data_IF_214149035863
#
_entry.id   IF_214149035863
#
_cell.length_a   1.000
_cell.length_b   1.000
_cell.length_c   1.000
_cell.angle_alpha   90.00
_cell.angle_beta   90.00
_cell.angle_gamma   90.00
#
_symmetry.space_group_name_H-M   'P 1'
#
loop_
_entity.id
_entity.type
_entity.pdbx_description
1 polymer ?
2 non-polymer ?
3 water ?
#
# COMPACT_ATOMS: atom_id res chain seq x y z
N UNK A 8 -7.02 2.56 -23.31
CA UNK A 8 -6.67 3.97 -23.17
C UNK A 8 -5.49 4.10 -22.21
N UNK A 9 -4.41 4.72 -22.64
CA UNK A 9 -3.24 4.90 -21.79
C UNK A 9 -3.33 6.27 -21.15
N UNK A 10 -3.37 6.30 -19.85
CA UNK A 10 -3.57 7.52 -19.08
C UNK A 10 -2.80 7.41 -17.78
N UNK A 11 -1.47 7.26 -17.81
CA UNK A 11 -0.72 7.26 -16.55
C UNK A 11 -0.83 8.59 -15.82
N UNK A 12 -0.90 8.50 -14.50
CA UNK A 12 -0.98 9.64 -13.61
C UNK A 12 0.11 9.53 -12.56
N UNK A 13 0.84 10.62 -12.30
CA UNK A 13 1.93 10.62 -11.36
C UNK A 13 1.70 11.71 -10.32
N UNK A 14 1.81 11.35 -9.03
CA UNK A 14 1.56 12.29 -7.94
C UNK A 14 2.68 12.22 -6.93
N UNK A 15 3.12 13.37 -6.41
CA UNK A 15 4.10 13.39 -5.34
C UNK A 15 3.44 13.85 -4.06
N UNK A 16 3.86 13.24 -2.94
CA UNK A 16 3.53 13.65 -1.57
C UNK A 16 2.10 13.33 -1.15
N UNK A 17 1.42 12.42 -1.84
CA UNK A 17 0.19 11.87 -1.28
C UNK A 17 0.46 10.94 -0.10
N UNK A 18 -0.51 10.85 0.82
CA UNK A 18 -0.52 9.79 1.79
C UNK A 18 -1.01 8.53 1.11
N UNK A 19 -0.83 7.40 1.80
CA UNK A 19 -1.29 6.14 1.24
C UNK A 19 -2.80 6.18 0.97
N UNK A 20 -3.60 6.70 1.91
CA UNK A 20 -5.03 6.72 1.67
C UNK A 20 -5.39 7.67 0.53
N UNK A 21 -4.61 8.73 0.32
CA UNK A 21 -4.87 9.61 -0.81
C UNK A 21 -4.54 8.91 -2.13
N UNK A 22 -3.50 8.05 -2.12
CA UNK A 22 -3.21 7.22 -3.29
C UNK A 22 -4.39 6.32 -3.60
N UNK A 23 -4.98 5.70 -2.57
CA UNK A 23 -6.15 4.86 -2.83
C UNK A 23 -7.32 5.67 -3.36
N UNK A 24 -7.47 6.94 -2.91
CA UNK A 24 -8.50 7.81 -3.47
C UNK A 24 -8.27 8.07 -4.96
N UNK A 25 -7.01 8.26 -5.36
CA UNK A 25 -6.71 8.48 -6.78
C UNK A 25 -6.98 7.22 -7.57
N UNK A 26 -6.68 6.04 -7.02
CA UNK A 26 -7.02 4.81 -7.72
C UNK A 26 -8.51 4.77 -8.01
N UNK A 27 -9.32 5.01 -6.97
CA UNK A 27 -10.76 4.99 -7.14
C UNK A 27 -11.21 6.01 -8.16
N UNK A 28 -10.64 7.22 -8.10
CA UNK A 28 -11.07 8.29 -9.00
C UNK A 28 -10.76 7.97 -10.45
N UNK A 29 -9.68 7.22 -10.71
CA UNK A 29 -9.28 6.92 -12.08
C UNK A 29 -10.25 5.99 -12.77
N UNK A 30 -11.17 5.38 -12.03
CA UNK A 30 -12.22 4.55 -12.59
C UNK A 30 -13.56 5.26 -12.70
N UNK A 31 -13.70 6.39 -12.02
CA UNK A 31 -14.92 7.19 -12.04
C UNK A 31 -14.95 8.16 -13.19
N UNK A 78 -18.54 -9.00 -3.25
CA UNK A 78 -19.37 -9.66 -2.24
C UNK A 78 -19.55 -8.82 -0.98
N UNK A 79 -19.74 -7.50 -1.11
CA UNK A 79 -19.87 -6.69 0.10
C UNK A 79 -21.19 -6.97 0.81
N UNK A 80 -21.09 -7.05 2.14
CA UNK A 80 -22.23 -7.25 3.02
C UNK A 80 -22.48 -5.98 3.82
N UNK A 81 -23.74 -5.65 4.03
CA UNK A 81 -24.05 -4.52 4.91
C UNK A 81 -23.46 -3.24 4.41
N UNK A 82 -22.91 -2.44 5.34
CA UNK A 82 -22.39 -1.12 4.99
C UNK A 82 -21.11 -1.19 4.16
N UNK A 83 -20.53 -2.38 3.99
CA UNK A 83 -19.41 -2.54 3.06
C UNK A 83 -19.78 -2.15 1.65
N UNK A 84 -21.07 -2.16 1.34
CA UNK A 84 -21.62 -1.62 0.11
C UNK A 84 -21.12 -0.21 -0.20
N UNK A 85 -20.67 0.53 0.80
CA UNK A 85 -20.26 1.91 0.58
C UNK A 85 -18.82 2.05 0.11
N UNK A 86 -18.05 0.96 0.10
CA UNK A 86 -16.64 1.03 -0.24
C UNK A 86 -16.42 1.06 -1.75
N UNK A 87 -15.40 1.82 -2.15
CA UNK A 87 -14.84 1.73 -3.49
C UNK A 87 -14.39 0.30 -3.76
N UNK A 88 -14.33 -0.06 -5.04
CA UNK A 88 -13.86 -1.40 -5.38
C UNK A 88 -12.46 -1.66 -4.86
N UNK A 89 -11.59 -0.64 -4.89
CA UNK A 89 -10.20 -0.86 -4.52
C UNK A 89 -10.08 -1.21 -3.03
N UNK A 90 -10.76 -0.46 -2.16
CA UNK A 90 -10.67 -0.79 -0.74
C UNK A 90 -11.51 -2.03 -0.41
N UNK A 91 -12.57 -2.28 -1.15
CA UNK A 91 -13.33 -3.49 -0.84
C UNK A 91 -12.51 -4.75 -1.15
N UNK A 92 -11.78 -4.75 -2.27
CA UNK A 92 -10.89 -5.87 -2.57
C UNK A 92 -9.90 -6.09 -1.44
N UNK A 93 -9.35 -4.99 -0.89
CA UNK A 93 -8.42 -5.08 0.22
C UNK A 93 -9.09 -5.62 1.48
N UNK A 94 -10.34 -5.21 1.73
CA UNK A 94 -11.02 -5.66 2.93
C UNK A 94 -11.32 -7.14 2.84
N UNK A 95 -11.68 -7.59 1.64
CA UNK A 95 -12.01 -8.99 1.43
C UNK A 95 -10.82 -9.89 1.74
N UNK A 96 -9.60 -9.44 1.45
CA UNK A 96 -8.43 -10.21 1.87
C UNK A 96 -8.35 -10.35 3.38
N UNK A 97 -8.80 -9.33 4.14
CA UNK A 97 -8.84 -9.46 5.59
C UNK A 97 -9.98 -10.38 6.03
N UNK A 98 -11.13 -10.33 5.36
CA UNK A 98 -12.18 -11.30 5.67
C UNK A 98 -11.63 -12.71 5.56
N UNK A 99 -10.82 -12.95 4.51
CA UNK A 99 -10.30 -14.29 4.28
C UNK A 99 -9.50 -14.76 5.49
N UNK A 100 -8.74 -13.86 6.11
CA UNK A 100 -8.00 -14.21 7.31
C UNK A 100 -8.93 -14.49 8.47
N UNK A 101 -10.00 -13.69 8.60
CA UNK A 101 -10.98 -13.97 9.67
C UNK A 101 -11.63 -15.32 9.49
N UNK A 102 -11.97 -15.67 8.23
CA UNK A 102 -12.57 -16.96 7.93
C UNK A 102 -11.59 -18.08 8.20
N UNK A 103 -10.33 -17.92 7.80
CA UNK A 103 -9.34 -18.95 8.07
C UNK A 103 -9.23 -19.21 9.57
N UNK A 104 -9.37 -18.17 10.38
CA UNK A 104 -9.24 -18.29 11.82
C UNK A 104 -10.55 -18.17 12.61
N UNK A 105 -11.75 -18.03 12.00
CA UNK A 105 -12.99 -18.11 12.84
C UNK A 105 -14.13 -18.90 12.16
N UNK A 106 -13.88 -19.26 10.91
CA UNK A 106 -14.77 -20.10 10.14
C UNK A 106 -15.62 -19.24 9.23
N UNK A 107 -16.43 -19.96 8.46
CA UNK A 107 -17.30 -19.36 7.48
C UNK A 107 -18.12 -18.23 8.09
N UNK A 108 -18.16 -17.09 7.39
CA UNK A 108 -19.04 -15.99 7.71
C UNK A 108 -18.42 -14.91 8.54
N UNK A 109 -17.27 -15.17 9.15
CA UNK A 109 -16.61 -14.10 9.89
C UNK A 109 -16.02 -13.06 8.95
N UNK A 110 -16.09 -11.81 9.40
CA UNK A 110 -15.63 -10.67 8.63
C UNK A 110 -14.74 -9.78 9.49
N UNK A 111 -13.83 -9.10 8.82
CA UNK A 111 -12.95 -8.14 9.48
C UNK A 111 -13.73 -6.86 9.75
N UNK A 112 -13.68 -6.38 10.99
CA UNK A 112 -14.39 -5.16 11.37
C UNK A 112 -13.47 -4.04 11.80
N UNK A 113 -12.17 -4.32 12.01
CA UNK A 113 -11.13 -3.32 12.17
C UNK A 113 -9.79 -4.05 12.26
N UNK A 114 -8.72 -3.29 12.27
CA UNK A 114 -7.44 -3.87 12.61
C UNK A 114 -6.38 -2.81 12.73
N UNK A 115 -5.20 -3.25 13.16
CA UNK A 115 -4.12 -2.32 13.36
C UNK A 115 -2.78 -2.99 13.07
N UNK A 116 -1.74 -2.15 13.03
CA UNK A 116 -0.35 -2.58 12.91
C UNK A 116 0.39 -2.46 14.24
N UNK A 117 1.31 -3.39 14.47
CA UNK A 117 2.29 -3.25 15.53
C UNK A 117 3.51 -4.07 15.16
N UNK A 118 4.60 -3.84 15.88
CA UNK A 118 5.84 -4.55 15.63
C UNK A 118 6.27 -5.27 16.90
N UNK A 119 6.42 -6.59 16.81
CA UNK A 119 6.95 -7.42 17.88
C UNK A 119 7.98 -8.37 17.24
N UNK A 120 9.20 -7.84 17.05
CA UNK A 120 10.25 -8.47 16.23
C UNK A 120 9.98 -8.24 14.74
N UNK A 121 8.73 -8.47 14.33
CA UNK A 121 8.32 -8.34 12.93
C UNK A 121 7.11 -7.44 12.86
N UNK A 122 6.90 -6.82 11.70
CA UNK A 122 5.66 -6.09 11.47
C UNK A 122 4.51 -7.08 11.51
N UNK A 123 3.43 -6.72 12.22
CA UNK A 123 2.35 -7.66 12.51
C UNK A 123 1.02 -6.95 12.40
N UNK A 124 0.03 -7.65 11.83
CA UNK A 124 -1.34 -7.18 11.75
C UNK A 124 -2.14 -7.82 12.88
N UNK A 125 -2.95 -7.04 13.58
CA UNK A 125 -3.96 -7.56 14.50
C UNK A 125 -5.32 -7.15 13.95
N UNK A 126 -6.17 -8.13 13.68
CA UNK A 126 -7.45 -7.93 12.98
C UNK A 126 -8.59 -8.36 13.90
N UNK A 127 -9.63 -7.54 13.98
CA UNK A 127 -10.83 -7.86 14.74
C UNK A 127 -11.87 -8.45 13.82
N UNK A 128 -12.46 -9.57 14.22
CA UNK A 128 -13.39 -10.32 13.38
C UNK A 128 -14.74 -10.51 14.07
N UNK A 129 -15.80 -10.49 13.27
CA UNK A 129 -17.11 -10.87 13.81
C UNK A 129 -17.99 -11.41 12.70
N UNK A 130 -18.91 -12.31 13.07
CA UNK A 130 -19.84 -12.87 12.12
C UNK A 130 -21.19 -12.22 12.31
N UNK A 131 -21.81 -11.71 11.24
CA UNK A 131 -23.04 -10.92 11.44
C UNK A 131 -24.12 -11.65 12.21
N UNK A 132 -24.20 -12.98 12.10
CA UNK A 132 -25.25 -13.72 12.81
C UNK A 132 -25.09 -13.67 14.33
N UNK A 133 -23.94 -13.26 14.84
CA UNK A 133 -23.49 -13.64 16.18
C UNK A 133 -23.49 -12.41 17.08
N UNK A 134 -24.15 -12.54 18.22
CA UNK A 134 -24.04 -11.54 19.29
C UNK A 134 -22.98 -12.07 20.27
N UNK A 135 -21.72 -11.91 19.85
CA UNK A 135 -20.57 -12.14 20.70
C UNK A 135 -19.62 -10.97 20.53
N UNK A 136 -18.66 -10.85 21.44
CA UNK A 136 -17.63 -9.83 21.29
C UNK A 136 -16.78 -10.15 20.07
N UNK A 137 -16.21 -9.10 19.49
CA UNK A 137 -15.26 -9.29 18.40
C UNK A 137 -14.11 -10.18 18.85
N UNK A 138 -13.56 -10.96 17.93
CA UNK A 138 -12.47 -11.88 18.21
C UNK A 138 -11.27 -11.46 17.38
N UNK A 139 -10.09 -11.54 17.96
CA UNK A 139 -8.89 -11.04 17.30
C UNK A 139 -8.07 -12.17 16.71
N UNK A 140 -7.43 -11.89 15.58
CA UNK A 140 -6.47 -12.79 14.99
C UNK A 140 -5.24 -11.96 14.63
N UNK A 141 -4.06 -12.54 14.86
CA UNK A 141 -2.79 -11.88 14.64
C UNK A 141 -2.04 -12.63 13.55
N UNK A 142 -1.48 -11.91 12.60
CA UNK A 142 -0.74 -12.51 11.50
C UNK A 142 0.40 -11.58 11.14
N UNK A 143 1.63 -12.06 11.32
CA UNK A 143 2.79 -11.28 10.91
C UNK A 143 2.73 -10.93 9.43
N UNK A 144 3.21 -9.74 9.07
CA UNK A 144 3.46 -9.44 7.68
C UNK A 144 4.50 -10.42 7.14
N UNK A 145 4.45 -10.71 5.84
CA UNK A 145 5.52 -11.50 5.22
C UNK A 145 6.87 -10.90 5.50
N UNK A 146 7.89 -11.73 5.61
CA UNK A 146 9.18 -11.12 5.81
C UNK A 146 9.54 -10.21 4.70
N UNK A 147 10.22 -9.13 5.08
CA UNK A 147 10.62 -8.11 4.14
C UNK A 147 9.53 -7.12 3.87
N UNK A 148 8.41 -7.20 4.60
CA UNK A 148 7.31 -6.27 4.45
C UNK A 148 7.03 -5.54 5.76
N UNK A 149 6.43 -4.37 5.62
CA UNK A 149 5.99 -3.54 6.71
C UNK A 149 4.49 -3.34 6.62
N UNK A 150 3.93 -2.73 7.67
CA UNK A 150 2.50 -2.59 7.85
C UNK A 150 2.11 -1.11 7.86
N UNK A 151 1.04 -0.79 7.12
CA UNK A 151 0.39 0.51 7.21
C UNK A 151 -1.12 0.29 7.25
N UNK A 152 -1.88 1.38 7.25
CA UNK A 152 -3.32 1.26 7.39
C UNK A 152 -4.06 1.95 6.26
N UNK A 153 -5.31 1.50 6.08
CA UNK A 153 -6.27 2.15 5.19
C UNK A 153 -7.62 2.19 5.86
N UNK A 154 -8.51 2.99 5.31
CA UNK A 154 -9.84 3.14 5.88
C UNK A 154 -10.87 2.55 4.95
N UNK A 155 -11.90 1.96 5.55
CA UNK A 155 -13.01 1.39 4.82
C UNK A 155 -14.19 1.23 5.76
N UNK A 156 -15.38 1.12 5.17
CA UNK A 156 -16.56 0.79 5.95
C UNK A 156 -16.57 -0.69 6.30
N UNK A 157 -16.86 -1.02 7.56
CA UNK A 157 -17.16 -2.40 7.90
C UNK A 157 -18.66 -2.67 7.69
N UNK A 158 -19.11 -3.88 8.00
CA UNK A 158 -20.47 -4.25 7.61
C UNK A 158 -21.54 -3.63 8.50
N UNK A 159 -21.16 -3.10 9.68
CA UNK A 159 -22.14 -2.76 10.69
C UNK A 159 -22.21 -1.28 11.04
N UNK A 160 -21.16 -0.52 10.77
CA UNK A 160 -21.06 0.88 11.15
C UNK A 160 -21.23 1.72 9.90
N UNK A 161 -22.36 2.42 9.82
CA UNK A 161 -22.62 3.32 8.71
C UNK A 161 -22.17 4.75 8.99
N UNK A 162 -21.71 5.06 10.21
CA UNK A 162 -21.46 6.45 10.59
C UNK A 162 -20.09 6.92 10.10
N UNK A 163 -19.07 6.08 10.19
CA UNK A 163 -17.73 6.47 9.74
C UNK A 163 -16.98 5.21 9.29
N UNK A 164 -16.00 5.43 8.42
CA UNK A 164 -15.07 4.37 8.08
C UNK A 164 -14.19 4.06 9.28
N UNK A 165 -13.75 2.80 9.37
CA UNK A 165 -12.85 2.34 10.43
C UNK A 165 -11.51 2.07 9.78
N UNK A 166 -10.53 1.65 10.56
CA UNK A 166 -9.17 1.51 10.08
C UNK A 166 -8.80 0.03 10.04
N UNK A 167 -8.08 -0.36 9.00
CA UNK A 167 -7.64 -1.72 8.73
C UNK A 167 -6.16 -1.74 8.36
N UNK A 168 -5.47 -2.83 8.61
CA UNK A 168 -4.04 -2.89 8.26
C UNK A 168 -3.75 -3.61 6.95
N UNK A 169 -2.62 -3.25 6.31
CA UNK A 169 -2.19 -3.87 5.06
C UNK A 169 -0.67 -3.86 4.96
N UNK A 170 -0.11 -4.91 4.35
CA UNK A 170 1.32 -5.07 4.25
C UNK A 170 1.84 -4.63 2.89
N UNK A 171 3.10 -4.25 2.86
CA UNK A 171 3.77 -3.96 1.61
C UNK A 171 5.27 -4.03 1.76
N UNK A 172 5.99 -4.22 0.65
CA UNK A 172 7.45 -4.42 0.77
C UNK A 172 8.19 -3.27 1.43
N UNK A 173 9.17 -3.65 2.24
CA UNK A 173 10.18 -2.74 2.73
C UNK A 173 11.28 -2.62 1.70
N UNK A 174 11.56 -1.39 1.29
CA UNK A 174 12.61 -1.09 0.33
C UNK A 174 13.80 -0.57 1.12
N UNK A 175 14.93 -1.28 1.08
CA UNK A 175 16.11 -0.80 1.80
C UNK A 175 16.80 0.31 1.00
N UNK A 176 17.03 1.44 1.66
CA UNK A 176 17.69 2.58 1.02
C UNK A 176 19.07 2.70 1.66
N UNK A 177 20.02 1.87 1.20
CA UNK A 177 21.29 1.77 1.90
C UNK A 177 22.51 1.64 1.00
N UNK A 178 22.35 1.69 -0.32
CA UNK A 178 23.52 1.62 -1.22
C UNK A 178 24.16 3.00 -1.33
N UNK A 179 25.38 3.15 -0.82
CA UNK A 179 26.01 4.46 -0.71
C UNK A 179 26.65 4.90 -2.03
N UNK A 180 26.36 6.14 -2.44
CA UNK A 180 26.93 6.75 -3.64
C UNK A 180 27.68 8.01 -3.23
N UNK A 181 28.91 8.18 -3.72
CA UNK A 181 29.72 9.36 -3.40
C UNK A 181 30.11 10.08 -4.68
N UNK A 182 29.78 11.37 -4.76
CA UNK A 182 30.25 12.25 -5.84
C UNK A 182 30.82 13.51 -5.20
N UNK A 183 32.07 13.83 -5.52
CA UNK A 183 32.67 14.92 -4.78
C UNK A 183 32.58 14.62 -3.29
N UNK A 184 32.11 15.60 -2.51
CA UNK A 184 31.96 15.38 -1.08
C UNK A 184 30.48 15.39 -0.76
N UNK A 185 29.69 15.01 -1.77
CA UNK A 185 28.26 14.81 -1.70
C UNK A 185 28.03 13.32 -1.58
N UNK A 186 27.10 12.94 -0.71
CA UNK A 186 26.84 11.53 -0.46
C UNK A 186 25.36 11.22 -0.43
N UNK A 187 24.97 10.13 -1.09
CA UNK A 187 23.58 9.70 -0.99
C UNK A 187 23.49 8.18 -0.90
N UNK A 188 22.34 7.72 -0.41
CA UNK A 188 22.01 6.32 -0.21
C UNK A 188 20.84 5.98 -1.11
N UNK A 189 20.91 4.82 -1.77
CA UNK A 189 19.93 4.45 -2.77
C UNK A 189 19.35 3.07 -2.50
N UNK A 190 18.10 2.91 -2.88
CA UNK A 190 17.47 1.61 -2.91
C UNK A 190 16.69 1.47 -4.20
N UNK A 191 16.50 0.23 -4.63
CA UNK A 191 15.74 -0.03 -5.84
C UNK A 191 14.68 -1.08 -5.57
N UNK A 192 13.53 -0.90 -6.23
CA UNK A 192 12.36 -1.75 -6.08
C UNK A 192 11.82 -2.11 -7.46
N UNK A 193 11.70 -3.42 -7.73
CA UNK A 193 11.00 -3.89 -8.91
C UNK A 193 9.60 -4.37 -8.49
N UNK A 194 8.56 -3.56 -8.62
CA UNK A 194 7.25 -4.00 -8.11
C UNK A 194 6.78 -5.25 -8.83
N UNK A 195 6.09 -6.10 -8.07
CA UNK A 195 5.37 -7.24 -8.64
C UNK A 195 4.87 -6.97 -10.06
N UNK A 201 -0.73 -5.97 -17.66
CA UNK A 201 -1.11 -4.65 -18.10
C UNK A 201 -0.44 -3.52 -17.35
N UNK A 202 -1.24 -2.72 -16.66
CA UNK A 202 -0.71 -1.57 -15.92
C UNK A 202 -1.03 -1.75 -14.44
N UNK A 203 -0.47 -0.83 -13.64
CA UNK A 203 -0.34 -0.98 -12.20
C UNK A 203 -0.56 0.35 -11.50
N UNK A 204 -0.95 0.25 -10.23
CA UNK A 204 -1.09 1.38 -9.32
C UNK A 204 0.00 1.23 -8.27
N UNK A 205 1.02 2.07 -8.34
CA UNK A 205 2.19 1.98 -7.50
C UNK A 205 2.18 3.09 -6.47
N UNK A 206 2.69 2.79 -5.28
CA UNK A 206 2.92 3.76 -4.22
C UNK A 206 4.26 3.48 -3.53
N UNK A 207 5.01 4.54 -3.22
CA UNK A 207 6.16 4.40 -2.34
C UNK A 207 6.32 5.64 -1.47
N UNK A 208 6.77 5.42 -0.24
CA UNK A 208 6.99 6.55 0.66
C UNK A 208 8.18 6.31 1.57
N UNK A 209 8.83 7.42 1.93
CA UNK A 209 9.88 7.40 2.92
C UNK A 209 9.30 7.12 4.30
N UNK A 210 10.12 6.57 5.18
CA UNK A 210 9.73 6.39 6.56
C UNK A 210 10.17 7.60 7.38
N UNK A 211 9.45 7.85 8.47
CA UNK A 211 9.80 9.00 9.31
C UNK A 211 9.59 10.32 8.59
N UNK A 212 10.40 11.31 8.96
CA UNK A 212 10.29 12.65 8.41
C UNK A 212 11.21 12.87 7.22
N UNK A 213 11.99 11.87 6.84
CA UNK A 213 12.92 12.02 5.73
C UNK A 213 12.17 12.22 4.42
N UNK A 214 12.79 12.97 3.51
CA UNK A 214 12.36 13.08 2.13
C UNK A 214 13.54 12.69 1.24
N UNK A 215 13.22 12.37 -0.01
CA UNK A 215 14.24 11.91 -0.92
C UNK A 215 13.73 12.01 -2.34
N UNK A 216 14.54 11.50 -3.26
CA UNK A 216 14.20 11.49 -4.67
C UNK A 216 13.64 10.11 -5.03
N UNK A 217 12.48 10.12 -5.70
CA UNK A 217 11.82 8.94 -6.23
C UNK A 217 12.00 8.95 -7.74
N UNK A 218 12.59 7.88 -8.25
CA UNK A 218 12.80 7.72 -9.68
C UNK A 218 11.98 6.54 -10.16
N UNK A 219 11.34 6.71 -11.30
CA UNK A 219 10.55 5.63 -11.88
C UNK A 219 10.83 5.56 -13.36
N UNK A 220 11.10 4.34 -13.87
CA UNK A 220 11.24 4.10 -15.30
C UNK A 220 10.31 2.96 -15.69
N UNK A 221 9.26 3.27 -16.42
CA UNK A 221 8.30 2.28 -16.86
C UNK A 221 8.29 2.07 -18.35
N UNK A 222 7.85 0.90 -18.80
CA UNK A 222 7.89 0.57 -20.23
C UNK A 222 6.64 -0.22 -20.56
N UNK A 223 5.87 0.26 -21.52
CA UNK A 223 4.72 -0.49 -22.02
C UNK A 223 5.20 -1.68 -22.86
N UNK A 224 4.28 -2.62 -23.09
CA UNK A 224 4.64 -3.82 -23.83
C UNK A 224 5.14 -3.52 -25.24
N UNK A 225 4.71 -2.41 -25.85
CA UNK A 225 5.16 -2.06 -27.18
C UNK A 225 6.43 -1.19 -27.18
N UNK A 226 7.02 -0.94 -26.02
CA UNK A 226 8.31 -0.30 -25.94
C UNK A 226 8.29 1.17 -25.58
N UNK A 227 7.14 1.80 -25.57
CA UNK A 227 7.09 3.22 -25.20
C UNK A 227 7.22 3.41 -23.68
N UNK A 228 7.84 4.53 -23.30
CA UNK A 228 8.31 4.71 -21.94
C UNK A 228 7.58 5.84 -21.24
N UNK A 229 7.41 5.67 -19.93
CA UNK A 229 6.93 6.69 -19.01
C UNK A 229 7.88 6.73 -17.83
N UNK A 230 8.40 7.92 -17.50
CA UNK A 230 9.38 8.07 -16.43
C UNK A 230 9.08 9.30 -15.58
N UNK A 231 9.51 9.25 -14.32
CA UNK A 231 9.49 10.46 -13.51
C UNK A 231 10.66 10.42 -12.53
N UNK A 232 10.99 11.58 -12.00
CA UNK A 232 12.04 11.68 -11.00
C UNK A 232 11.80 12.95 -10.22
N UNK A 233 11.53 12.83 -8.92
CA UNK A 233 11.17 14.01 -8.15
C UNK A 233 11.40 13.84 -6.68
N UNK A 234 11.59 14.97 -6.01
CA UNK A 234 11.83 15.00 -4.57
C UNK A 234 10.54 15.08 -3.76
N UNK A 235 10.54 14.40 -2.63
CA UNK A 235 9.44 14.56 -1.69
C UNK A 235 9.39 13.40 -0.71
N UNK A 236 8.23 13.26 -0.08
CA UNK A 236 8.02 12.20 0.90
C UNK A 236 7.43 10.93 0.29
N UNK A 237 6.74 11.04 -0.84
CA UNK A 237 6.11 9.88 -1.46
C UNK A 237 5.93 10.12 -2.95
N UNK A 238 5.65 9.03 -3.65
CA UNK A 238 5.39 9.02 -5.08
C UNK A 238 4.32 7.98 -5.36
N UNK A 239 3.41 8.33 -6.25
CA UNK A 239 2.30 7.48 -6.65
C UNK A 239 2.22 7.47 -8.17
N UNK A 240 1.89 6.31 -8.74
CA UNK A 240 1.72 6.14 -10.18
C UNK A 240 0.42 5.36 -10.37
N UNK A 241 -0.59 5.99 -10.96
CA UNK A 241 -1.86 5.35 -11.26
C UNK A 241 -1.90 4.96 -12.74
N UNK A 242 -2.25 3.70 -13.02
CA UNK A 242 -2.41 3.25 -14.39
C UNK A 242 -1.08 3.39 -15.15
N UNK A 243 0.00 2.90 -14.52
CA UNK A 243 1.34 3.05 -15.05
C UNK A 243 1.91 1.72 -15.52
N UNK A 244 2.81 1.75 -16.50
CA UNK A 244 3.39 0.51 -17.01
C UNK A 244 4.38 -0.12 -16.03
N UNK A 245 4.62 -1.42 -16.23
CA UNK A 245 5.60 -2.12 -15.42
C UNK A 245 6.91 -1.37 -15.41
N UNK A 246 7.53 -1.26 -14.25
CA UNK A 246 8.75 -0.50 -14.21
C UNK A 246 9.62 -0.76 -13.01
N UNK A 247 10.66 0.07 -12.90
CA UNK A 247 11.66 0.04 -11.85
C UNK A 247 11.58 1.34 -11.07
N UNK A 248 11.63 1.24 -9.76
CA UNK A 248 11.61 2.41 -8.86
C UNK A 248 12.94 2.49 -8.13
N UNK A 249 13.53 3.69 -8.11
CA UNK A 249 14.75 3.94 -7.36
C UNK A 249 14.45 5.04 -6.35
N UNK A 250 15.00 4.91 -5.15
CA UNK A 250 14.79 5.88 -4.08
C UNK A 250 16.16 6.28 -3.55
N UNK A 251 16.39 7.59 -3.42
CA UNK A 251 17.65 8.08 -2.89
C UNK A 251 17.38 9.14 -1.83
N UNK A 252 18.31 9.26 -0.88
CA UNK A 252 18.26 10.40 0.03
C UNK A 252 19.67 10.74 0.48
N UNK A 253 19.81 11.97 0.99
CA UNK A 253 21.11 12.52 1.37
C UNK A 253 21.33 12.59 2.88
N UNK A 254 20.37 12.11 3.68
CA UNK A 254 20.52 12.13 5.13
C UNK A 254 21.35 10.93 5.61
N UNK A 255 20.89 9.72 5.31
CA UNK A 255 21.45 8.52 5.92
C UNK A 255 20.82 7.31 5.27
N UNK A 256 21.39 6.14 5.56
CA UNK A 256 20.72 4.90 5.19
C UNK A 256 19.38 4.83 5.91
N UNK A 257 18.36 4.36 5.19
CA UNK A 257 17.01 4.31 5.75
C UNK A 257 16.21 3.28 4.98
N UNK A 258 14.88 3.37 5.08
CA UNK A 258 14.02 2.44 4.36
C UNK A 258 12.78 3.17 3.88
N UNK A 259 12.12 2.57 2.92
CA UNK A 259 10.90 3.10 2.34
C UNK A 259 9.87 1.97 2.25
N UNK A 260 8.63 2.36 2.12
CA UNK A 260 7.51 1.43 2.01
C UNK A 260 7.03 1.47 0.58
N UNK A 261 6.84 0.30 -0.02
CA UNK A 261 6.24 0.21 -1.33
C UNK A 261 4.94 -0.56 -1.31
N UNK A 262 4.08 -0.26 -2.27
CA UNK A 262 2.83 -1.00 -2.43
C UNK A 262 2.46 -1.00 -3.91
N UNK A 263 2.08 -2.17 -4.42
CA UNK A 263 1.66 -2.27 -5.81
C UNK A 263 0.39 -3.12 -5.92
N UNK A 264 -0.44 -2.75 -6.89
CA UNK A 264 -1.64 -3.52 -7.20
C UNK A 264 -1.91 -3.37 -8.69
N UNK A 265 -2.45 -4.40 -9.34
CA UNK A 265 -2.79 -4.25 -10.75
C UNK A 265 -3.85 -3.17 -10.91
N UNK A 266 -3.76 -2.43 -12.01
CA UNK A 266 -4.77 -1.45 -12.35
C UNK A 266 -5.92 -2.13 -13.05
N UNK A 267 -7.11 -2.07 -12.44
CA UNK A 267 -8.29 -2.77 -12.97
C UNK A 267 -8.71 -2.20 -14.31
X LIG B 1 -2.67 0.11 -31.08
X LIG B 1 -3.71 -0.60 -31.79
X LIG B 1 -1.75 -0.78 -30.38
X LIG B 1 -1.98 0.93 -32.05
X LIG B 1 -3.24 1.10 -30.15
X LIG C 1 13.43 -14.62 12.45
X LIG C 1 12.96 -15.64 13.39
X LIG C 1 14.68 -15.07 11.83
X LIG C 1 12.42 -14.40 11.42
X LIG C 1 13.67 -13.37 13.15
#
# INVERSE_FOLDING_TARGET
>A
GPMQEAAVREPQIFFNLTYTEYLDKVAASHGSPPDKSDLPWNDTMGSFPGNETDDGVQTETGSSLSRRGHIVNLRKREPFGEESRNDRVTQDMLQALHDLCVERFGTGYRAVSGLCYTDRRATRKIECNKPSVRERDRSVTRACPKGQECTTFNAYNFRNRHHQVTFPVCGPRIEVKDRHDIGIHTEWQGTWYPESPKSPGTYDYFAQMAGTLNGYFGYDGVYSDGYKTSSHGYGHSWSCINCPRGKVTITNTYRATWAFGYTSPHS
>B hetero
1 SO4 S O1 O2 O3 O4
>C hetero
1 SO4 S O1 O2 O3 O4
#
